data_IF_703053501833
#
_entry.id   IF_703053501833
#
_cell.length_a   1.000
_cell.length_b   1.000
_cell.length_c   1.000
_cell.angle_alpha   90.00
_cell.angle_beta   90.00
_cell.angle_gamma   90.00
#
_symmetry.space_group_name_H-M   'P 1'
#
loop_
_entity.id
_entity.type
_entity.pdbx_description
1 polymer ?
#
# COMPACT_ATOMS: atom_id res chain seq x y z
N UNK A 1 13.02 -32.98 -0.31
CA UNK A 1 11.65 -32.22 0.20
C UNK A 1 11.94 -30.56 -0.86
N UNK A 2 11.60 -30.86 -2.07
CA UNK A 2 12.10 -29.41 -2.59
C UNK A 2 10.82 -29.42 -3.50
N UNK A 3 10.26 -30.12 -3.65
CA UNK A 3 9.13 -30.06 -4.60
C UNK A 3 7.90 -28.90 -3.82
N UNK A 4 7.82 -29.18 -2.77
CA UNK A 4 6.41 -28.43 -2.27
C UNK A 4 6.54 -26.74 -2.10
N UNK A 5 7.55 -26.42 -2.61
CA UNK A 5 8.01 -24.76 -2.49
C UNK A 5 7.04 -24.01 -3.67
N UNK A 6 6.75 -25.13 -4.72
CA UNK A 6 6.26 -24.36 -6.19
C UNK A 6 4.91 -24.16 -6.12
N UNK A 7 3.90 -25.03 -4.91
CA UNK A 7 2.43 -25.37 -4.80
C UNK A 7 1.71 -24.56 -4.20
N UNK A 8 2.13 -23.15 -3.76
CA UNK A 8 1.07 -22.18 -3.01
C UNK A 8 0.95 -20.99 -4.22
N UNK A 9 0.95 -21.07 -5.18
CA UNK A 9 0.15 -19.86 -5.90
C UNK A 9 -0.76 -18.63 -5.70
N UNK A 10 -0.37 -18.49 -4.21
CA UNK A 10 -1.21 -17.39 -3.45
C UNK A 10 -0.39 -16.06 -3.46
N UNK A 11 -0.81 -14.75 -3.84
CA UNK A 11 0.27 -14.03 -3.28
C UNK A 11 0.82 -13.52 -2.11
N UNK A 12 2.19 -14.15 -2.03
CA UNK A 12 2.89 -14.53 -0.46
C UNK A 12 2.82 -13.19 0.14
N UNK A 13 1.88 -12.06 0.32
CA UNK A 13 1.73 -10.74 1.13
C UNK A 13 2.17 -11.33 2.36
N UNK A 14 3.80 -10.41 2.84
CA UNK A 14 4.58 -10.23 3.11
C UNK A 14 3.81 -9.49 4.73
N UNK A 15 3.79 -10.11 6.22
CA UNK A 15 3.26 -8.90 7.33
C UNK A 15 4.48 -7.72 7.19
N UNK A 16 5.49 -7.17 6.54
CA UNK A 16 5.70 -6.74 6.65
C UNK A 16 5.21 -5.47 5.55
N UNK A 17 5.08 -6.23 4.24
CA UNK A 17 4.30 -5.71 2.98
C UNK A 17 2.80 -5.05 3.82
N UNK A 18 2.41 -5.91 4.55
CA UNK A 18 0.88 -4.87 4.73
C UNK A 18 0.95 -3.69 5.76
N UNK A 19 1.81 -4.05 6.54
CA UNK A 19 1.75 -2.45 7.57
C UNK A 19 2.62 -1.54 6.75
N UNK A 20 3.59 -1.88 5.63
CA UNK A 20 3.77 -0.70 4.82
C UNK A 20 2.30 -0.29 4.08
N UNK A 21 1.31 -1.17 3.54
CA UNK A 21 0.45 -0.45 2.79
C UNK A 21 -0.83 0.17 3.65
N UNK A 22 -0.81 -0.20 5.17
CA UNK A 22 -1.76 0.21 5.68
C UNK A 22 -1.18 1.40 6.50
N UNK A 23 -0.15 1.84 6.56
CA UNK A 23 0.38 3.42 6.84
C UNK A 23 0.30 3.91 5.39
N UNK A 24 0.55 3.83 4.41
CA UNK A 24 0.81 4.25 3.08
C UNK A 24 -0.86 4.94 2.85
N UNK A 25 -1.97 4.07 3.19
CA UNK A 25 -3.67 4.27 3.17
C UNK A 25 -3.67 5.33 4.11
N UNK A 26 -2.78 5.50 5.56
CA UNK A 26 -3.90 6.16 6.57
C UNK A 26 -2.97 7.78 5.86
N UNK A 27 -1.91 7.89 5.44
CA UNK A 27 -1.30 9.14 5.09
C UNK A 27 -2.05 9.53 3.78
N UNK A 28 -2.12 8.60 2.54
CA UNK A 28 -2.94 9.30 1.56
C UNK A 28 -4.77 10.14 2.26
N UNK A 29 -5.10 9.31 3.14
CA UNK A 29 -6.33 9.92 3.91
C UNK A 29 -6.12 10.91 4.55
N UNK A 30 -5.04 11.29 5.17
CA UNK A 30 -4.52 12.84 5.98
C UNK A 30 -4.22 13.66 4.91
N UNK A 31 -3.26 13.07 3.67
CA UNK A 31 -3.30 14.51 3.03
C UNK A 31 -4.70 14.71 2.27
N UNK A 32 -5.41 13.89 1.74
CA UNK A 32 -6.86 14.16 0.98
C UNK A 32 -7.55 15.26 1.97
N UNK A 33 -7.47 15.15 3.03
CA UNK A 33 -8.60 15.94 4.00
C UNK A 33 -7.62 16.99 3.92
N UNK A 34 -6.27 17.36 4.07
CA UNK A 34 -5.71 18.35 4.34
C UNK A 34 -5.79 19.19 2.75
N UNK A 35 -6.57 18.67 1.46
CA UNK A 35 -6.17 19.40 0.33
C UNK A 35 -5.01 19.45 -0.29
N UNK A 36 -4.14 18.80 0.24
CA UNK A 36 -2.72 19.00 -0.33
C UNK A 36 -2.79 18.23 -1.39
N UNK A 37 -3.55 17.36 -2.62
CA UNK A 37 -4.12 16.90 -3.49
C UNK A 37 -4.81 18.07 -4.39
N UNK A 38 -5.42 19.18 -4.08
CA UNK A 38 -6.20 20.22 -4.41
C UNK A 38 -5.32 20.90 -4.96
N UNK A 39 -3.86 21.48 -4.10
CA UNK A 39 -2.97 22.11 -4.54
C UNK A 39 -1.84 21.49 -5.67
N UNK A 40 -1.80 20.27 -5.88
CA UNK A 40 -1.05 19.20 -6.48
C UNK A 40 -1.44 19.70 -7.84
N UNK A 41 -3.17 19.03 -7.77
CA UNK A 41 -4.07 18.51 -9.20
C UNK A 41 -4.42 20.38 -9.82
N UNK A 42 -4.27 21.17 -8.49
CA UNK A 42 -5.73 22.58 -9.21
C UNK A 42 -4.42 23.42 -8.71
N UNK A 43 -3.27 23.63 -8.75
CA UNK A 43 -2.44 25.30 -8.84
C UNK A 43 -3.10 26.40 -9.20
N UNK A 44 -3.85 27.02 -7.96
CA UNK A 44 -4.16 28.40 -8.21
C UNK A 44 -2.94 29.45 -8.62
#
# INVERSE_FOLDING_TARGET
MRFFEDSSIGIKVSPITTVIFAGALILIVIFAWLGIFNWLFTPS
#
